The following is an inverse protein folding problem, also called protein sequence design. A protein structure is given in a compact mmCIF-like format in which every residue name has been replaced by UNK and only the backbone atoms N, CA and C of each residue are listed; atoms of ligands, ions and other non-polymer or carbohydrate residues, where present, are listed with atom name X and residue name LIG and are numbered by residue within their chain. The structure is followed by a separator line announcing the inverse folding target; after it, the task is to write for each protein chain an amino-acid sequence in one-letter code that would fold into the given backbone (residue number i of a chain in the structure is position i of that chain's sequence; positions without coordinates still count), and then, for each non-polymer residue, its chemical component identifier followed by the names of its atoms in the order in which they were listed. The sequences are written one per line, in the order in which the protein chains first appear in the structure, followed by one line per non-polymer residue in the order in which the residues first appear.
data_IF_319129350661
#
_entry.id   IF_319129350661
#
_cell.length_a   1.000
_cell.length_b   1.000
_cell.length_c   1.000
_cell.angle_alpha   90.00
_cell.angle_beta   90.00
_cell.angle_gamma   90.00
#
_symmetry.space_group_name_H-M   'P 1'
#
loop_
_entity.id
_entity.type
_entity.pdbx_description
1 polymer ?
#
# COMPACT_ATOMS: atom_id res chain seq x y z
N UNK A 1 57.19 -39.58 3.96
CA UNK A 1 56.03 -38.75 3.30
C UNK A 1 55.75 -37.77 2.94
N UNK A 2 56.81 -36.66 2.64
CA UNK A 2 55.88 -36.69 1.25
C UNK A 2 55.82 -34.86 1.69
N UNK A 3 55.96 -33.80 1.23
CA UNK A 3 55.42 -32.58 1.18
C UNK A 3 54.93 -33.09 -0.40
N UNK A 4 53.71 -31.55 -0.29
CA UNK A 4 53.49 -30.30 -1.48
C UNK A 4 53.05 -29.62 -0.84
N UNK A 5 53.67 -28.60 -0.95
CA UNK A 5 53.62 -27.24 -2.37
C UNK A 5 52.46 -26.69 -2.16
N UNK A 6 53.26 -25.23 -1.50
CA UNK A 6 52.60 -24.09 -1.73
C UNK A 6 53.17 -23.75 -3.39
N UNK A 7 52.50 -23.65 -4.16
CA UNK A 7 53.03 -23.21 -5.86
C UNK A 7 52.04 -22.22 -5.87
N UNK A 8 52.95 -20.68 -5.72
CA UNK A 8 53.53 -19.89 -6.84
C UNK A 8 52.26 -19.47 -7.61
N UNK A 9 52.16 -18.96 -8.57
CA UNK A 9 52.67 -18.21 -9.93
C UNK A 9 51.52 -17.01 -10.36
N UNK A 10 51.86 -15.86 -10.15
CA UNK A 10 52.02 -15.05 -11.12
C UNK A 10 50.99 -14.48 -11.89
N UNK A 11 50.46 -13.46 -11.75
CA UNK A 11 50.33 -12.34 -12.23
C UNK A 11 50.44 -12.53 -13.98
N UNK A 12 49.25 -12.11 -14.93
CA UNK A 12 49.30 -11.95 -15.74
C UNK A 12 48.75 -11.10 -16.49
N UNK A 13 48.67 -9.59 -17.07
CA UNK A 13 47.84 -9.11 -17.87
C UNK A 13 48.03 -9.52 -19.39
N UNK A 14 46.95 -9.22 -19.67
CA UNK A 14 46.48 -8.55 -21.15
C UNK A 14 45.41 -8.44 -21.83
N UNK A 15 45.14 -7.39 -22.80
CA UNK A 15 44.10 -6.17 -23.03
C UNK A 15 43.39 -6.23 -24.02
N UNK A 16 42.52 -5.01 -23.81
CA UNK A 16 41.54 -4.90 -24.64
C UNK A 16 41.20 -5.23 -26.06
N UNK A 17 39.58 -5.50 -26.11
CA UNK A 17 39.14 -5.05 -27.52
C UNK A 17 38.32 -4.05 -27.39
N UNK A 18 38.18 -3.28 -27.79
CA UNK A 18 37.37 -2.32 -27.84
C UNK A 18 36.20 -2.45 -28.85
N UNK A 19 34.91 -2.66 -28.68
CA UNK A 19 34.05 -2.39 -29.60
C UNK A 19 32.91 -1.06 -28.89
N UNK A 20 33.79 0.15 -29.04
CA UNK A 20 32.77 1.24 -28.90
C UNK A 20 31.66 1.52 -30.27
N UNK A 21 30.02 1.70 -29.79
CA UNK A 21 29.10 2.61 -30.33
C UNK A 21 28.29 1.72 -31.30
N UNK A 22 27.38 1.14 -31.42
CA UNK A 22 26.57 1.40 -32.37
C UNK A 22 24.98 2.11 -31.46
N UNK A 23 24.59 3.63 -31.76
CA UNK A 23 23.30 3.95 -31.80
C UNK A 23 22.28 3.95 -32.27
N UNK A 24 21.39 2.82 -32.46
CA UNK A 24 20.15 2.88 -32.75
C UNK A 24 19.37 2.35 -32.06
N UNK A 25 18.13 3.06 -31.83
CA UNK A 25 17.46 4.62 -32.04
C UNK A 25 16.94 5.22 -31.31
N UNK A 26 16.83 6.37 -31.02
CA UNK A 26 15.93 7.70 -30.66
C UNK A 26 14.60 7.23 -31.44
N UNK A 27 14.36 6.36 -30.27
CA UNK A 27 12.55 6.06 -30.87
C UNK A 27 12.37 7.45 -30.12
N UNK A 28 11.46 7.91 -31.23
CA UNK A 28 10.60 9.54 -31.04
C UNK A 28 9.94 9.32 -29.21
N UNK A 29 10.01 10.42 -28.54
CA UNK A 29 9.50 10.63 -26.98
C UNK A 29 8.17 9.84 -26.56
N UNK A 30 7.93 8.96 -26.97
CA UNK A 30 6.62 8.37 -26.43
C UNK A 30 6.65 8.22 -24.78
N UNK A 31 5.82 8.98 -24.25
CA UNK A 31 5.46 8.78 -22.64
C UNK A 31 5.44 7.30 -22.76
N UNK A 32 6.20 6.41 -21.70
CA UNK A 32 5.72 5.11 -21.70
C UNK A 32 4.63 5.28 -20.70
N UNK A 33 3.55 4.67 -20.50
CA UNK A 33 2.52 4.84 -19.06
C UNK A 33 3.22 3.20 -17.99
N UNK A 34 3.90 3.41 -16.92
CA UNK A 34 4.07 2.52 -16.00
C UNK A 34 3.24 2.13 -16.04
N UNK A 35 2.63 1.12 -15.44
CA UNK A 35 1.36 0.69 -14.71
C UNK A 35 1.94 0.45 -13.12
N UNK A 36 1.15 1.42 -12.40
CA UNK A 36 0.98 1.52 -11.55
C UNK A 36 1.22 0.28 -10.18
N UNK A 37 2.07 -0.09 -10.13
CA UNK A 37 2.23 -1.64 -8.99
C UNK A 37 1.34 -1.24 -7.82
N UNK A 38 0.05 -0.25 -7.66
CA UNK A 38 -0.95 0.27 -6.48
C UNK A 38 -2.36 -0.85 -7.40
N UNK A 39 -2.36 -1.90 -6.77
CA UNK A 39 -4.01 -2.73 -7.00
C UNK A 39 -4.44 -1.78 -5.88
N UNK A 40 -5.70 -1.17 -6.41
CA UNK A 40 -6.80 -0.96 -5.94
C UNK A 40 -7.40 -1.97 -5.11
N UNK A 41 -7.01 -2.26 -3.89
CA UNK A 41 -7.33 -3.02 -2.74
C UNK A 41 -9.13 -2.61 -2.90
N UNK A 42 -9.95 -3.65 -3.47
CA UNK A 42 -11.60 -3.42 -3.31
C UNK A 42 -11.72 -3.62 -1.89
N UNK A 43 -12.82 -3.25 -1.40
CA UNK A 43 -13.49 -3.27 -0.35
C UNK A 43 -13.11 -4.28 0.43
N UNK A 44 -11.65 -4.09 1.54
CA UNK A 44 -11.53 -4.94 2.24
C UNK A 44 -12.03 -4.89 3.45
N UNK A 45 -13.27 -5.97 3.96
CA UNK A 45 -13.87 -6.21 4.94
C UNK A 45 -13.21 -5.89 6.45
N UNK A 46 -13.65 -5.18 7.26
CA UNK A 46 -12.95 -4.79 8.28
C UNK A 46 -13.04 -5.52 9.27
N UNK A 47 -12.28 -6.94 9.18
CA UNK A 47 -12.35 -7.83 10.21
C UNK A 47 -11.18 -7.86 11.40
N UNK A 48 -10.26 -7.04 11.01
CA UNK A 48 -9.41 -6.77 12.25
C UNK A 48 -8.75 -5.69 12.79
N UNK A 49 -8.27 -5.69 13.62
CA UNK A 49 -7.25 -4.17 14.25
C UNK A 49 -6.57 -3.95 13.11
N UNK A 50 -5.37 -4.27 12.51
CA UNK A 50 -5.29 -3.63 11.06
C UNK A 50 -5.71 -3.25 10.18
N UNK A 51 -6.79 -3.80 10.17
CA UNK A 51 -7.66 -3.46 8.90
C UNK A 51 -8.29 -2.22 8.68
N UNK A 52 -8.54 -2.40 10.15
CA UNK A 52 -9.05 -0.60 11.25
C UNK A 52 -8.20 0.11 11.02
N UNK A 53 -7.08 -0.42 11.24
CA UNK A 53 -5.92 0.74 11.19
C UNK A 53 -5.48 1.40 9.84
N UNK A 54 -5.64 0.46 8.95
CA UNK A 54 -5.81 0.85 7.29
C UNK A 54 -6.62 2.05 7.17
N UNK A 55 -7.74 1.84 7.70
CA UNK A 55 -8.67 3.01 7.52
C UNK A 55 -8.04 4.22 7.68
N UNK A 56 -7.61 4.34 8.76
CA UNK A 56 -7.09 5.70 9.21
C UNK A 56 -5.99 6.02 8.64
N UNK A 57 -5.67 5.31 7.74
CA UNK A 57 -4.47 5.51 7.05
C UNK A 57 -4.84 6.06 5.77
N UNK A 58 -6.03 5.13 5.16
CA UNK A 58 -6.49 5.98 3.78
C UNK A 58 -7.30 6.94 4.30
N UNK A 59 -8.10 7.46 5.48
CA UNK A 59 -8.62 8.43 5.28
C UNK A 59 -7.45 9.99 5.92
N UNK A 60 -6.51 9.74 6.55
CA UNK A 60 -5.39 10.29 6.26
C UNK A 60 -4.90 10.94 5.02
N UNK A 61 -4.74 9.92 4.28
CA UNK A 61 -4.04 10.19 2.78
C UNK A 61 -5.48 11.12 1.98
N UNK A 62 -6.38 10.55 2.12
CA UNK A 62 -7.87 11.28 1.63
C UNK A 62 -7.71 12.82 1.78
N UNK A 63 -8.03 12.99 3.07
CA UNK A 63 -7.21 14.06 3.99
C UNK A 63 -6.74 15.26 3.33
N UNK A 64 -5.21 14.58 3.40
CA UNK A 64 -3.88 15.46 2.53
C UNK A 64 -4.41 16.09 1.38
N UNK A 65 -4.75 14.94 0.47
CA UNK A 65 -5.60 14.80 -1.18
C UNK A 65 -6.16 15.45 -1.12
N UNK A 66 -7.11 16.02 -0.12
CA UNK A 66 -8.71 17.34 -0.48
C UNK A 66 -9.40 16.20 -0.91
N UNK A 67 -9.66 15.21 -0.69
CA UNK A 67 -10.69 14.10 -0.90
C UNK A 67 -11.63 14.26 -0.32
N UNK A 68 -11.50 14.33 1.47
CA UNK A 68 -12.56 14.64 2.24
C UNK A 68 -12.48 15.83 3.12
N UNK A 69 -13.23 16.43 3.45
CA UNK A 69 -12.83 17.58 4.69
C UNK A 69 -12.67 16.78 5.86
N UNK A 70 -12.13 18.07 6.58
CA UNK A 70 -11.48 17.83 8.13
C UNK A 70 -12.65 17.04 9.20
N UNK A 71 -14.03 17.61 8.63
CA UNK A 71 -14.92 17.30 9.52
C UNK A 71 -15.24 15.96 9.82
N UNK A 72 -15.59 15.16 8.34
CA UNK A 72 -15.47 13.67 7.57
C UNK A 72 -14.33 12.98 8.19
N UNK A 73 -12.87 13.34 7.89
CA UNK A 73 -12.04 12.47 8.57
C UNK A 73 -11.72 12.69 10.17
N UNK A 74 -13.01 13.06 11.29
CA UNK A 74 -12.44 13.16 12.48
C UNK A 74 -13.70 12.28 12.81
N UNK A 75 -14.69 12.26 12.05
CA UNK A 75 -15.59 11.48 12.07
C UNK A 75 -14.77 9.99 12.15
N UNK A 76 -14.10 9.59 10.73
CA UNK A 76 -14.07 8.36 10.70
C UNK A 76 -12.94 7.95 11.65
N UNK A 77 -11.75 9.09 12.57
CA UNK A 77 -11.08 8.79 13.63
C UNK A 77 -12.04 8.52 14.48
N UNK A 78 -12.74 8.94 15.16
CA UNK A 78 -13.73 8.65 16.45
C UNK A 78 -14.27 7.54 16.01
N UNK A 79 -14.71 7.03 14.99
CA UNK A 79 -15.19 5.69 14.77
C UNK A 79 -14.18 4.20 14.95
N UNK A 80 -13.03 5.01 14.09
CA UNK A 80 -11.76 3.81 14.39
C UNK A 80 -11.65 3.49 16.03
N UNK A 81 -11.50 4.80 16.95
CA UNK A 81 -10.81 4.30 18.16
C UNK A 81 -12.11 4.29 19.06
N UNK A 82 -13.25 3.89 18.64
CA UNK A 82 -14.27 3.42 19.23
C UNK A 82 -14.45 1.71 18.96
N UNK A 83 -13.98 1.44 17.53
CA UNK A 83 -13.70 0.39 16.91
C UNK A 83 -12.83 -0.54 18.05
N UNK A 84 -11.48 0.01 17.82
CA UNK A 84 -10.20 -0.54 18.76
C UNK A 84 -10.40 -0.87 20.10
N UNK A 85 -10.98 0.40 20.94
CA UNK A 85 -11.44 -0.16 22.81
C UNK A 85 -12.58 -0.90 22.49
N UNK A 86 -13.80 -1.52 21.48
CA UNK A 86 -14.12 -2.72 21.43
C UNK A 86 -13.48 -4.10 21.05
N UNK A 87 -12.73 -3.80 20.25
CA UNK A 87 -11.53 -5.28 20.16
C UNK A 87 -11.10 -5.99 22.02
N UNK A 88 -10.60 -4.40 22.18
CA UNK A 88 -9.92 -4.48 23.34
C UNK A 88 -11.18 -4.97 24.52
N UNK A 89 -12.39 -4.68 24.55
CA UNK A 89 -12.95 -5.49 25.66
C UNK A 89 -13.75 -6.70 25.04
N UNK A 90 -13.72 -6.97 23.63
CA UNK A 90 -14.21 -8.33 22.99
C UNK A 90 -13.17 -9.35 23.79
N UNK A 91 -12.05 -8.91 23.76
CA UNK A 91 -10.54 -9.75 24.05
C UNK A 91 -11.05 -10.55 25.36
N UNK A 92 -11.47 -9.28 26.15
CA UNK A 92 -11.63 -9.55 27.81
C UNK A 92 -13.52 -10.70 28.01
N UNK A 93 -14.10 -9.96 27.26
CA UNK A 93 -15.65 -10.54 26.84
C UNK A 93 -16.44 -10.52 25.58
N UNK A 94 -16.01 -12.20 25.23
CA UNK A 94 -16.74 -12.17 23.77
C UNK A 94 -18.34 -11.77 23.43
N UNK A 95 -19.26 -12.07 24.70
CA UNK A 95 -20.32 -11.64 24.29
C UNK A 95 -20.33 -10.07 23.62
N UNK A 96 -19.64 -9.46 23.76
CA UNK A 96 -19.45 -8.03 22.61
C UNK A 96 -19.79 -8.31 21.05
N UNK A 97 -19.25 -9.66 20.79
CA UNK A 97 -19.02 -9.75 19.45
C UNK A 97 -20.04 -8.97 18.48
N UNK A 98 -21.25 -9.20 19.06
CA UNK A 98 -22.41 -8.26 18.01
C UNK A 98 -22.35 -7.19 17.75
N UNK A 99 -22.01 -6.22 18.80
CA UNK A 99 -21.70 -4.95 19.11
C UNK A 99 -20.79 -4.43 18.12
N UNK A 100 -19.31 -5.22 18.10
CA UNK A 100 -18.42 -4.68 17.81
C UNK A 100 -18.67 -4.69 15.93
N UNK A 101 -19.34 -6.20 15.77
CA UNK A 101 -20.00 -5.94 14.35
C UNK A 101 -20.47 -4.62 13.77
N UNK A 102 -21.74 -4.30 14.43
CA UNK A 102 -22.23 -3.59 14.41
C UNK A 102 -21.32 -2.07 13.85
N UNK A 103 -20.37 -2.04 14.68
CA UNK A 103 -19.68 -0.71 14.53
C UNK A 103 -18.51 -0.80 13.56
N UNK A 104 -18.08 -2.08 12.88
CA UNK A 104 -17.54 -2.88 11.59
C UNK A 104 -18.48 -2.33 10.75
N UNK A 105 -19.97 -2.52 10.58
CA UNK A 105 -20.42 -2.27 9.31
C UNK A 105 -20.57 -1.04 9.41
N UNK A 106 -20.77 0.20 10.67
CA UNK A 106 -21.02 1.43 10.48
C UNK A 106 -19.90 2.05 9.81
N UNK A 107 -18.65 1.74 10.55
CA UNK A 107 -17.51 2.42 9.63
C UNK A 107 -16.93 1.85 8.41
N UNK A 108 -17.34 0.29 7.69
CA UNK A 108 -17.64 0.25 6.50
C UNK A 108 -18.63 1.00 5.35
N UNK A 109 -19.87 1.45 6.02
CA UNK A 109 -20.42 2.35 5.79
C UNK A 109 -20.10 3.08 4.79
N UNK A 110 -19.77 4.37 6.17
CA UNK A 110 -18.68 5.62 6.37
C UNK A 110 -18.11 5.69 5.21
N UNK A 111 -17.09 4.47 5.21
CA UNK A 111 -15.41 4.94 4.00
C UNK A 111 -16.17 4.71 2.91
N UNK A 112 -17.42 3.41 2.44
CA UNK A 112 -18.18 3.57 1.19
C UNK A 112 -18.43 4.55 0.62
N UNK A 113 -19.34 5.61 1.38
CA UNK A 113 -19.91 6.96 1.40
C UNK A 113 -18.71 7.78 0.77
N UNK A 114 -17.36 7.85 1.19
CA UNK A 114 -16.25 8.76 0.89
C UNK A 114 -15.67 7.78 -0.24
N UNK A 115 -15.72 6.78 -0.52
CA UNK A 115 -14.83 6.83 -1.73
C UNK A 115 -15.98 6.76 -2.97
N UNK A 116 -16.82 6.75 -2.69
CA UNK A 116 -18.29 7.51 -3.69
C UNK A 116 -18.37 8.62 -4.02
N UNK A 117 -17.91 9.70 -3.13
CA UNK A 117 -17.53 10.85 -3.09
C UNK A 117 -16.66 11.58 -4.09
N UNK A 118 -15.53 9.89 -3.96
CA UNK A 118 -13.81 10.43 -4.33
C UNK A 118 -14.42 10.24 -6.03
N UNK A 119 -14.98 9.21 -6.01
CA UNK A 119 -15.18 8.64 -7.54
C UNK A 119 -15.32 9.58 -8.54
N UNK A 120 -14.30 10.05 -9.57
CA UNK A 120 -14.56 10.81 -10.47
C UNK A 120 -16.06 10.28 -11.24
N UNK A 121 -16.76 10.55 -11.55
CA UNK A 121 -18.15 9.64 -12.71
C UNK A 121 -17.12 9.80 -13.98
N UNK A 122 -16.80 8.82 -14.48
CA UNK A 122 -16.10 7.78 -15.42
C UNK A 122 -17.44 8.45 -16.47
N UNK A 123 -18.00 9.27 -16.92
CA UNK A 123 -18.69 9.53 -17.85
C UNK A 123 -17.62 9.25 -19.19
N UNK A 124 -18.47 8.09 -19.97
CA UNK A 124 -17.50 8.15 -21.70
C UNK A 124 -17.79 8.91 -22.21
N UNK A 125 -16.83 9.41 -23.40
CA UNK A 125 -16.98 10.13 -24.54
C UNK A 125 -15.57 10.91 -24.48
#
# INVERSE_FOLDING_TARGET
MSSRQHDDNSTSERPLTRRSSTPAARSPGGLRVIEGGGQRRQDEPLVSRDAVARVLMEAGVDLLLRRISPARAAEIERKVDRVLDLFDRVDAAPLLMPVLQRHLDDLEALMRETRQVRAPARRGG
#
